data_IF_658626593468
#
_entry.id   IF_658626593468
#
_cell.length_a   1.000
_cell.length_b   1.000
_cell.length_c   1.000
_cell.angle_alpha   90.00
_cell.angle_beta   90.00
_cell.angle_gamma   90.00
#
_symmetry.space_group_name_H-M   'P 1'
#
loop_
_entity.id
_entity.type
_entity.pdbx_description
1 polymer ?
#
# COMPACT_ATOMS: atom_id res chain seq x y z
N UNK A 1 7.75 -16.56 -11.32
CA UNK A 1 6.42 -17.16 -10.58
C UNK A 1 5.80 -15.31 -10.21
N UNK A 2 4.94 -15.13 -10.48
CA UNK A 2 4.00 -13.90 -10.19
C UNK A 2 3.55 -14.05 -8.74
N UNK A 3 4.03 -13.42 -7.46
CA UNK A 3 3.07 -13.22 -6.25
C UNK A 3 2.17 -12.69 -6.31
N UNK A 4 1.17 -12.89 -5.65
CA UNK A 4 0.16 -12.33 -5.40
C UNK A 4 -0.80 -12.50 -4.30
N UNK A 5 -1.01 -11.32 -3.42
CA UNK A 5 -1.30 -11.18 -1.92
C UNK A 5 -3.01 -10.30 -2.06
N UNK A 6 -3.48 -11.18 -1.11
CA UNK A 6 -5.03 -10.48 -0.72
C UNK A 6 -5.12 -10.12 0.65
N UNK A 7 -4.96 -8.83 0.74
CA UNK A 7 -4.64 -8.35 2.20
C UNK A 7 -6.30 -7.83 3.11
N UNK A 8 -6.28 -8.11 4.36
CA UNK A 8 -7.63 -7.60 4.71
C UNK A 8 -7.71 -6.11 4.58
N UNK A 9 -6.63 -5.20 4.80
CA UNK A 9 -6.93 -3.81 4.26
C UNK A 9 -6.04 -3.41 3.47
N UNK A 10 -6.10 -2.44 2.87
CA UNK A 10 -5.03 -1.69 1.96
C UNK A 10 -4.88 0.23 2.25
N UNK A 11 -4.08 0.92 2.47
CA UNK A 11 -4.00 2.40 1.77
C UNK A 11 -3.15 2.06 0.45
N UNK A 12 -2.91 3.15 0.04
CA UNK A 12 -2.34 3.70 -0.62
C UNK A 12 -1.30 4.74 -0.49
N UNK A 13 0.23 4.75 0.09
CA UNK A 13 0.64 5.95 0.85
C UNK A 13 1.39 6.37 -0.33
N UNK A 14 1.60 7.76 -0.92
CA UNK A 14 2.45 8.71 -1.57
C UNK A 14 3.72 9.16 -0.81
N UNK A 15 4.69 8.22 -1.24
CA UNK A 15 5.93 8.65 -0.96
C UNK A 15 7.13 9.54 -1.47
N UNK A 16 7.06 11.09 -0.87
CA UNK A 16 7.86 12.03 -1.52
C UNK A 16 9.42 12.30 -0.65
N UNK A 17 10.36 11.83 -1.72
CA UNK A 17 11.17 11.76 -0.88
C UNK A 17 12.17 13.65 -0.58
N UNK A 18 12.62 13.42 0.39
CA UNK A 18 12.86 15.02 0.85
C UNK A 18 13.88 16.14 0.07
N UNK A 19 14.83 14.99 -0.88
CA UNK A 19 15.90 15.19 -2.01
C UNK A 19 15.47 15.90 -3.11
N UNK A 20 13.88 15.93 -3.56
CA UNK A 20 13.60 15.98 -4.77
C UNK A 20 13.28 15.04 -5.54
N UNK A 21 13.81 13.58 -5.40
CA UNK A 21 13.91 12.37 -5.80
C UNK A 21 12.67 11.63 -6.67
N UNK A 22 12.42 11.15 -7.72
CA UNK A 22 11.13 10.30 -7.58
C UNK A 22 10.47 10.17 -6.82
N UNK A 23 8.65 10.67 -6.72
CA UNK A 23 7.92 10.44 -6.03
C UNK A 23 7.50 8.86 -6.02
N UNK A 24 7.06 7.77 -5.13
CA UNK A 24 6.39 6.65 -5.78
C UNK A 24 5.11 6.35 -4.54
N UNK A 25 4.38 5.59 -5.21
CA UNK A 25 2.77 5.28 -4.90
C UNK A 25 3.85 3.87 -4.01
N UNK A 26 2.95 3.70 -3.30
CA UNK A 26 3.36 2.34 -2.82
C UNK A 26 1.70 1.83 -2.14
N UNK A 27 1.39 0.46 -1.95
CA UNK A 27 0.82 -0.50 -1.64
C UNK A 27 1.03 -0.77 -0.19
N UNK A 28 0.34 -0.28 1.09
CA UNK A 28 0.52 -0.40 2.38
C UNK A 28 -0.41 -1.18 2.61
N UNK A 29 -0.24 -2.86 2.84
CA UNK A 29 -0.96 -3.53 2.88
C UNK A 29 -0.99 -4.59 4.51
N UNK A 30 -2.60 -4.88 5.00
CA UNK A 30 -2.21 -5.17 6.59
C UNK A 30 -3.34 -6.85 6.48
N UNK A 31 -2.79 -7.33 7.27
CA UNK A 31 -3.68 -8.67 7.55
C UNK A 31 -4.07 -8.70 9.46
N UNK A 32 -5.06 -8.71 9.70
CA UNK A 32 -5.85 -9.45 11.14
C UNK A 32 -5.00 -10.80 11.31
N UNK A 33 -4.60 -10.63 12.42
CA UNK A 33 -3.95 -11.94 13.04
C UNK A 33 -4.59 -13.05 12.87
N UNK A 34 -4.47 -14.25 13.03
CA UNK A 34 -5.44 -15.25 12.94
C UNK A 34 -5.05 -15.99 14.57
N UNK A 35 -5.80 -17.31 14.65
CA UNK A 35 -5.87 -17.80 15.66
C UNK A 35 -4.10 -18.37 16.33
N UNK A 36 -3.57 -18.48 15.09
CA UNK A 36 -2.45 -19.21 15.10
C UNK A 36 -0.96 -18.28 14.62
N UNK A 37 -1.54 -16.94 14.29
CA UNK A 37 -0.62 -16.19 13.68
C UNK A 37 -1.05 -14.82 14.33
N UNK A 38 -0.07 -13.80 14.52
CA UNK A 38 -0.32 -12.59 14.87
C UNK A 38 -0.60 -11.63 13.48
N UNK A 39 -1.21 -10.21 13.62
CA UNK A 39 -1.51 -9.49 12.45
C UNK A 39 -0.05 -9.24 11.71
N UNK A 40 -0.03 -8.87 10.55
CA UNK A 40 1.16 -9.53 9.86
C UNK A 40 0.84 -7.59 8.43
N UNK A 41 1.65 -6.92 7.97
CA UNK A 41 1.67 -6.07 7.09
C UNK A 41 2.84 -6.14 6.13
N UNK A 42 2.53 -5.55 4.77
CA UNK A 42 3.60 -5.24 3.77
C UNK A 42 3.65 -3.95 2.56
N UNK A 43 4.68 -3.18 2.84
CA UNK A 43 4.50 -2.59 1.80
C UNK A 43 5.34 -3.19 0.43
N UNK A 44 4.69 -2.99 -0.65
CA UNK A 44 5.06 -2.96 -1.66
C UNK A 44 6.04 -2.39 -2.07
N UNK A 45 6.91 -2.86 -3.32
CA UNK A 45 7.89 -2.14 -3.49
C UNK A 45 7.87 -0.70 -4.51
N UNK A 46 6.26 -0.76 -4.91
CA UNK A 46 6.10 0.80 -5.54
C UNK A 46 5.17 0.43 -6.59
N UNK A 47 3.79 0.80 -7.16
CA UNK A 47 3.03 0.45 -8.11
C UNK A 47 3.29 1.16 -9.22
N UNK A 48 3.53 0.56 -10.12
CA UNK A 48 3.74 0.30 -11.48
C UNK A 48 2.27 0.35 -12.01
N UNK A 49 1.13 -0.57 -11.97
CA UNK A 49 -0.41 -0.05 -12.47
C UNK A 49 -0.84 -0.64 -11.70
N UNK A 50 -2.21 -0.63 -12.25
CA UNK A 50 -3.53 -0.89 -11.72
C UNK A 50 -4.84 -1.78 -12.37
N UNK A 51 -5.61 -2.86 -12.25
CA UNK A 51 -6.58 -2.87 -13.36
C UNK A 51 -7.45 -3.35 -12.31
N UNK A 52 -9.07 -2.84 -12.67
CA UNK A 52 -10.61 -3.37 -11.75
C UNK A 52 -10.53 -4.68 -12.24
N UNK A 53 -10.37 -6.11 -11.40
CA UNK A 53 -10.89 -7.10 -11.58
C UNK A 53 -11.90 -7.74 -10.93
N UNK A 54 -13.31 -7.52 -10.85
CA UNK A 54 -14.30 -8.09 -10.25
C UNK A 54 -14.50 -6.72 -9.31
N UNK A 55 -14.58 -7.08 -7.79
CA UNK A 55 -14.61 -6.55 -6.60
C UNK A 55 -12.96 -6.00 -6.09
N UNK A 56 -11.79 -6.28 -7.29
CA UNK A 56 -10.99 -5.99 -7.06
C UNK A 56 -9.93 -4.57 -7.84
N UNK A 57 -9.27 -4.26 -6.95
CA UNK A 57 -8.28 -3.60 -7.50
C UNK A 57 -7.19 -4.26 -8.00
N UNK A 58 -6.28 -4.28 -8.63
CA UNK A 58 -5.10 -5.33 -8.98
C UNK A 58 -4.23 -4.39 -8.67
N UNK A 59 -3.33 -4.19 -8.32
CA UNK A 59 -2.19 -3.29 -8.10
C UNK A 59 -1.20 -4.33 -8.51
N UNK A 60 -0.35 -4.00 -9.92
CA UNK A 60 1.19 -4.46 -10.21
C UNK A 60 2.36 -3.85 -9.65
N UNK A 61 3.24 -4.02 -8.80
CA UNK A 61 4.26 -3.31 -8.11
C UNK A 61 5.43 -3.80 -9.32
N UNK A 62 6.68 -2.73 -8.78
CA UNK A 62 7.64 -2.60 -9.88
C UNK A 62 7.80 -4.13 -10.07
N UNK A 63 8.39 -5.09 -8.87
CA UNK A 63 8.99 -6.40 -8.74
C UNK A 63 7.93 -7.01 -9.45
N UNK A 64 7.21 -7.03 -9.78
CA UNK A 64 6.28 -7.76 -10.36
C UNK A 64 4.81 -8.62 -9.92
N UNK A 65 5.14 -8.11 -8.06
CA UNK A 65 3.81 -8.80 -7.32
C UNK A 65 2.85 -8.14 -7.73
N UNK A 66 1.45 -8.61 -7.45
CA UNK A 66 0.11 -8.38 -7.26
C UNK A 66 -0.73 -7.89 -6.02
N UNK A 67 -1.32 -7.17 -5.59
CA UNK A 67 -1.49 -6.83 -4.78
C UNK A 67 -3.71 -6.89 -5.06
N UNK A 68 -4.39 -7.79 -4.57
CA UNK A 68 -5.65 -8.09 -4.91
C UNK A 68 -6.48 -7.46 -3.57
N UNK A 69 -6.74 -6.22 -4.22
CA UNK A 69 -7.30 -5.15 -3.11
C UNK A 69 -8.61 -5.21 -2.97
N UNK A 70 -9.30 -5.73 -2.18
CA UNK A 70 -10.87 -5.56 -2.47
C UNK A 70 -11.26 -3.91 -2.36
N UNK A 71 -12.24 -3.64 -2.99
CA UNK A 71 -12.62 -2.49 -3.18
C UNK A 71 -13.43 -1.49 -1.90
N UNK A 72 -13.60 -2.37 -0.71
CA UNK A 72 -14.44 -1.92 0.36
C UNK A 72 -13.68 -2.61 1.53
N UNK A 73 -12.56 -2.69 1.23
CA UNK A 73 -11.17 -3.01 2.06
C UNK A 73 -10.04 -1.90 2.50
N UNK A 74 -10.59 -0.54 1.79
CA UNK A 74 -9.35 0.27 2.12
C UNK A 74 -9.31 0.70 3.35
N UNK A 75 -8.66 1.07 3.93
CA UNK A 75 -7.97 1.38 5.97
C UNK A 75 -6.84 0.05 6.06
N UNK A 76 -6.77 0.25 7.19
CA UNK A 76 -5.67 0.03 8.09
C UNK A 76 -6.48 -0.90 9.50
N UNK A 77 -5.44 -1.60 9.72
CA UNK A 77 -5.88 -2.62 11.29
C UNK A 77 -4.98 -1.66 12.02
N UNK A 78 -5.59 -1.64 13.60
CA UNK A 78 -4.87 -1.71 14.77
C UNK A 78 -2.85 -1.54 14.76
N UNK A 79 -2.60 -2.65 14.57
CA UNK A 79 -1.20 -3.18 14.43
C UNK A 79 -0.31 -2.37 13.07
N UNK A 80 -1.33 -2.13 11.59
CA UNK A 80 -0.66 -1.25 10.77
C UNK A 80 -0.40 -0.01 11.23
N UNK A 81 -1.65 0.74 12.11
CA UNK A 81 -1.61 2.40 12.47
C UNK A 81 -0.45 2.60 13.00
N UNK A 82 -0.08 1.39 14.03
CA UNK A 82 0.91 1.71 14.94
C UNK A 82 2.34 1.36 14.22
N UNK A 83 2.72 0.66 12.66
CA UNK A 83 3.72 0.72 12.27
C UNK A 83 3.61 1.53 11.25
N UNK A 84 2.88 2.03 10.59
CA UNK A 84 2.64 3.09 9.49
C UNK A 84 3.00 4.54 10.24
N UNK A 85 2.61 4.46 11.61
CA UNK A 85 3.56 6.00 12.27
C UNK A 85 5.29 5.55 12.48
N UNK A 86 5.31 4.15 12.86
CA UNK A 86 6.48 4.49 13.18
C UNK A 86 7.53 4.55 11.98
N UNK A 87 6.91 4.03 10.42
CA UNK A 87 7.42 4.40 9.07
C UNK A 87 7.38 5.85 9.31
N UNK A 88 6.59 6.57 9.74
CA UNK A 88 6.43 8.16 9.08
C UNK A 88 7.44 8.67 9.80
N UNK A 89 7.71 8.41 11.30
CA UNK A 89 8.57 8.66 11.88
C UNK A 89 10.09 8.50 12.06
N UNK A 90 10.45 7.07 11.29
CA UNK A 90 12.12 7.04 11.01
C UNK A 90 12.22 7.61 9.84
N UNK A 91 11.35 7.79 9.27
CA UNK A 91 11.11 8.48 7.50
C UNK A 91 11.85 10.25 7.50
N UNK A 92 11.48 10.35 8.37
CA UNK A 92 11.06 11.96 8.52
C UNK A 92 12.01 12.83 7.73
N UNK A 93 12.83 12.64 7.84
CA UNK A 93 14.39 13.56 7.47
C UNK A 93 14.92 13.14 5.83
N UNK A 94 13.68 12.15 5.69
CA UNK A 94 14.26 11.54 4.27
C UNK A 94 13.76 11.65 3.01
N UNK A 95 12.31 11.01 3.34
CA UNK A 95 11.28 11.65 2.58
C UNK A 95 9.66 11.32 3.96
N UNK A 96 8.69 12.01 3.41
CA UNK A 96 7.60 12.17 3.91
C UNK A 96 6.69 11.14 3.45
N UNK A 97 5.44 10.56 3.90
CA UNK A 97 4.01 9.72 3.61
C UNK A 97 3.13 9.80 4.04
N UNK A 98 2.49 10.31 2.66
CA UNK A 98 0.88 10.96 2.53
C UNK A 98 0.18 9.17 2.18
N UNK A 99 -0.66 8.87 3.26
CA UNK A 99 -2.02 8.50 2.71
C UNK A 99 -2.71 8.99 1.94
N UNK A 100 -3.20 8.69 1.19
CA UNK A 100 -4.75 9.09 0.46
C UNK A 100 -5.60 8.62 0.72
N UNK A 101 -6.51 9.40 0.29
CA UNK A 101 -8.11 9.54 0.71
C UNK A 101 -8.54 8.27 0.37
N UNK A 102 -9.80 7.66 0.57
CA UNK A 102 -10.20 6.41 -0.10
C UNK A 102 -11.06 6.50 -1.34
N UNK A 103 -11.63 8.01 -1.29
CA UNK A 103 -12.06 8.22 -2.63
C UNK A 103 -11.47 8.72 -3.39
N UNK A 104 -9.96 8.50 -3.60
CA UNK A 104 -9.14 8.74 -4.82
C UNK A 104 -9.65 7.72 -6.05
N UNK A 105 -9.44 8.30 -7.35
CA UNK A 105 -9.69 7.37 -8.12
C UNK A 105 -8.07 6.94 -9.00
N UNK A 106 -7.84 5.80 -8.65
CA UNK A 106 -7.03 4.81 -8.26
C UNK A 106 -6.34 4.85 -10.29
N UNK A 107 -7.37 4.91 -11.13
CA UNK A 107 -7.06 4.38 -12.16
C UNK A 107 -6.58 5.61 -13.00
N UNK A 108 -6.42 6.72 -12.43
CA UNK A 108 -6.01 8.29 -13.07
C UNK A 108 -4.64 8.64 -12.47
N UNK A 109 -4.26 7.97 -11.36
CA UNK A 109 -2.71 8.12 -10.82
C UNK A 109 -2.00 7.72 -11.86
N UNK A 110 -0.73 8.46 -11.87
CA UNK A 110 0.12 8.62 -12.64
C UNK A 110 1.26 8.08 -11.66
N UNK A 111 1.09 6.54 -11.57
CA UNK A 111 2.28 5.79 -10.98
C UNK A 111 4.06 5.85 -11.36
N UNK A 112 4.15 6.49 -12.89
CA UNK A 112 5.62 6.33 -12.99
C UNK A 112 6.68 7.67 -13.22
#
# INVERSE_FOLDING_TARGET
MIMSETPDHWLVVKIVPTDGSTVTHKIFATWHGSYLGGASWRLNSGIKSVAIENDFYVFTGHSGSQYYCHKNGYGNTSYGIMVLQNLVDKGKNVYTIEVLDETTDWMVINYE
#
